data_IF_322653905818
#
_entry.id   IF_322653905818
#
_cell.length_a   1.000
_cell.length_b   1.000
_cell.length_c   1.000
_cell.angle_alpha   90.00
_cell.angle_beta   90.00
_cell.angle_gamma   90.00
#
_symmetry.space_group_name_H-M   'P 1'
#
loop_
_entity.id
_entity.type
_entity.pdbx_description
1 polymer ?
#
# COMPACT_ATOMS: atom_id res chain seq x y z
N UNK A 1 4.35 -18.10 -6.51
CA UNK A 1 4.81 -16.93 -6.70
C UNK A 1 5.28 -16.44 -4.81
N UNK A 2 6.31 -15.15 -4.88
CA UNK A 2 6.59 -15.26 -3.32
C UNK A 2 6.70 -14.03 -2.84
N UNK A 3 6.12 -13.15 -2.26
CA UNK A 3 6.18 -11.55 -1.78
C UNK A 3 7.09 -11.23 -1.05
N UNK A 4 8.30 -11.00 -0.74
CA UNK A 4 9.01 -10.23 -0.04
C UNK A 4 8.56 -8.63 0.71
N UNK A 5 8.48 -8.96 2.21
CA UNK A 5 7.19 -7.87 2.61
C UNK A 5 8.38 -7.58 3.73
N UNK A 6 8.35 -6.18 4.48
CA UNK A 6 8.16 -5.85 6.17
C UNK A 6 6.78 -6.03 6.70
N UNK A 7 6.33 -6.04 7.90
CA UNK A 7 5.11 -5.76 8.34
C UNK A 7 5.03 -4.42 8.82
N UNK A 8 3.51 -3.86 8.08
CA UNK A 8 3.26 -2.97 8.43
C UNK A 8 3.67 -1.97 7.20
N UNK A 9 5.05 -2.25 6.25
CA UNK A 9 5.15 -1.64 5.08
C UNK A 9 4.23 -1.44 4.08
N UNK A 10 4.55 -0.64 2.57
CA UNK A 10 3.94 -0.60 1.74
C UNK A 10 3.72 -2.02 0.64
N UNK A 11 4.26 -2.84 1.16
CA UNK A 11 4.55 -4.38 1.05
C UNK A 11 2.87 -4.90 1.50
N UNK A 12 2.22 -4.42 2.44
CA UNK A 12 1.33 -5.02 2.67
C UNK A 12 -0.14 -4.98 2.08
N UNK A 13 -0.01 -4.01 0.97
CA UNK A 13 -0.94 -3.67 -0.38
C UNK A 13 -0.54 -5.03 -1.23
N UNK A 14 0.37 -5.11 -1.97
CA UNK A 14 0.31 -6.14 -2.61
C UNK A 14 -0.11 -7.65 -1.94
N UNK A 15 0.41 -7.56 -0.69
CA UNK A 15 0.04 -8.99 0.35
C UNK A 15 -1.49 -8.76 0.27
N UNK A 16 -2.56 -8.00 0.27
CA UNK A 16 -3.71 -7.95 0.65
C UNK A 16 -4.70 -7.86 -0.44
N UNK A 17 -3.83 -7.58 -1.91
CA UNK A 17 -4.15 -7.96 -3.24
C UNK A 17 -4.05 -9.44 -3.67
N UNK A 18 -2.98 -10.21 -2.91
CA UNK A 18 -2.82 -11.62 -3.20
C UNK A 18 -3.91 -12.01 -2.53
N UNK A 19 -4.19 -11.89 -1.26
CA UNK A 19 -4.83 -12.70 -0.75
C UNK A 19 -6.66 -12.34 -1.02
N UNK A 20 -6.84 -11.00 -1.81
CA UNK A 20 -8.45 -10.52 -2.23
C UNK A 20 -8.47 -11.31 -3.60
N UNK A 21 -7.08 -11.74 -3.91
CA UNK A 21 -7.77 -12.59 -5.37
C UNK A 21 -7.34 -14.14 -4.90
N UNK A 22 -7.28 -14.76 -4.28
CA UNK A 22 -7.43 -16.33 -3.79
C UNK A 22 -6.03 -16.64 -3.94
N UNK A 23 -5.00 -16.31 -4.40
CA UNK A 23 -3.72 -16.58 -4.57
C UNK A 23 -3.35 -17.34 -3.58
N UNK A 24 -2.47 -18.81 -3.81
CA UNK A 24 -1.74 -19.28 -3.77
C UNK A 24 -0.27 -18.94 -3.32
N UNK A 25 0.71 -18.24 -2.17
CA UNK A 25 1.75 -17.41 -2.50
C UNK A 25 2.46 -17.59 -0.84
N UNK A 26 3.66 -17.56 -1.40
CA UNK A 26 4.58 -17.52 -0.27
C UNK A 26 4.70 -16.12 0.16
N UNK A 27 5.17 -16.04 1.60
CA UNK A 27 5.41 -14.54 2.11
C UNK A 27 7.01 -14.76 2.60
N UNK A 28 8.24 -13.79 2.68
CA UNK A 28 9.13 -13.71 3.21
C UNK A 28 9.25 -12.26 3.71
N UNK A 29 10.19 -12.49 5.21
CA UNK A 29 10.13 -11.10 5.74
C UNK A 29 11.36 -10.98 5.50
N UNK A 30 11.82 -9.58 5.30
CA UNK A 30 13.18 -8.75 4.82
C UNK A 30 13.40 -8.01 6.26
N UNK A 31 14.56 -7.58 7.07
CA UNK A 31 15.00 -6.90 7.75
C UNK A 31 15.04 -5.52 6.59
N UNK A 32 14.55 -4.56 6.92
CA UNK A 32 14.53 -2.97 5.90
C UNK A 32 16.15 -2.35 6.01
N UNK A 33 16.29 -2.54 7.28
CA UNK A 33 17.66 -2.48 7.86
C UNK A 33 19.01 -2.90 7.86
N UNK A 34 18.63 -4.28 7.59
CA UNK A 34 20.33 -5.42 7.24
C UNK A 34 19.94 -5.42 5.61
N UNK A 35 19.08 -5.90 5.29
CA UNK A 35 18.34 -6.21 3.79
C UNK A 35 18.89 -7.62 3.94
N UNK A 36 18.76 -8.42 4.72
CA UNK A 36 18.68 -9.49 5.31
C UNK A 36 16.71 -9.96 5.20
N UNK A 37 16.98 -11.45 4.38
CA UNK A 37 15.31 -11.96 4.60
C UNK A 37 15.54 -13.12 5.69
N UNK A 38 14.53 -13.39 6.15
CA UNK A 38 14.47 -14.44 7.49
C UNK A 38 15.05 -15.83 7.45
N UNK A 39 14.99 -15.89 6.12
CA UNK A 39 16.00 -17.29 5.43
C UNK A 39 17.56 -17.04 5.54
N UNK A 40 18.07 -15.59 5.77
CA UNK A 40 19.60 -15.34 5.52
C UNK A 40 20.11 -15.21 4.41
N UNK A 41 19.27 -14.81 3.61
CA UNK A 41 19.31 -14.20 2.22
C UNK A 41 20.06 -12.69 2.10
N UNK A 42 20.86 -12.72 1.35
CA UNK A 42 21.00 -10.95 1.04
C UNK A 42 19.60 -10.28 -0.12
N UNK A 43 19.17 -9.37 0.23
CA UNK A 43 17.87 -8.67 -0.40
C UNK A 43 18.15 -8.19 -1.10
N UNK A 44 19.52 -7.40 -1.44
CA UNK A 44 19.85 -7.29 -2.58
C UNK A 44 20.26 -7.22 -3.86
N UNK A 45 20.66 -9.08 -3.49
CA UNK A 45 20.41 -10.08 -4.53
C UNK A 45 19.43 -10.36 -4.71
N UNK A 46 18.20 -9.81 -4.28
CA UNK A 46 16.87 -10.05 -5.10
C UNK A 46 16.72 -9.22 -5.53
N UNK A 47 16.22 -7.72 -4.76
CA UNK A 47 16.03 -6.56 -5.44
C UNK A 47 17.40 -5.77 -5.35
N UNK A 48 18.18 -5.22 -6.28
CA UNK A 48 19.03 -4.14 -5.95
C UNK A 48 19.16 -2.84 -5.25
N UNK A 49 17.36 -2.40 -5.36
CA UNK A 49 16.84 -1.48 -4.90
C UNK A 49 17.06 -1.32 -3.24
N UNK A 50 16.62 -2.41 -2.75
CA UNK A 50 17.22 -2.77 -1.52
C UNK A 50 16.03 -2.55 -0.42
N UNK A 51 14.35 -2.47 -1.30
CA UNK A 51 13.66 -2.27 -0.41
C UNK A 51 12.34 -2.76 -0.72
N UNK A 52 11.03 -3.47 0.20
CA UNK A 52 10.15 -4.10 -0.24
C UNK A 52 9.02 -3.18 -0.62
N UNK A 53 7.84 -3.67 -1.73
CA UNK A 53 7.40 -5.02 -1.83
C UNK A 53 8.80 -5.23 -2.71
N UNK A 54 8.75 -6.55 -3.06
CA UNK A 54 9.77 -7.49 -4.39
C UNK A 54 8.76 -8.58 -4.84
N UNK A 55 8.14 -8.80 -5.82
CA UNK A 55 7.42 -10.25 -6.19
C UNK A 55 8.34 -11.02 -7.01
N UNK A 56 8.42 -12.33 -6.14
CA UNK A 56 8.99 -13.08 -7.51
C UNK A 56 7.65 -13.96 -8.05
N UNK A 57 8.04 -13.84 -8.96
CA UNK A 57 6.84 -14.61 -10.12
C UNK A 57 7.38 -16.29 -10.12
N UNK A 58 6.55 -17.43 -10.56
CA UNK A 58 7.14 -18.63 -10.86
C UNK A 58 7.72 -18.89 -11.57
N UNK A 59 8.25 -18.12 -13.05
CA UNK A 59 9.69 -17.95 -14.22
C UNK A 59 10.63 -17.66 -13.32
N UNK A 60 10.69 -17.03 -11.83
CA UNK A 60 11.60 -16.58 -11.42
C UNK A 60 12.09 -15.14 -11.15
N UNK A 61 11.64 -14.58 -12.82
CA UNK A 61 11.17 -12.80 -12.35
C UNK A 61 10.87 -12.37 -11.34
N UNK A 62 12.04 -10.91 -11.10
CA UNK A 62 11.16 -10.14 -9.84
C UNK A 62 10.86 -8.90 -10.48
N UNK A 63 9.45 -9.05 -9.84
CA UNK A 63 8.69 -7.36 -10.22
C UNK A 63 8.58 -6.82 -8.63
N UNK A 64 9.43 -5.29 -8.83
CA UNK A 64 9.42 -4.12 -8.02
C UNK A 64 8.27 -2.94 -8.20
N UNK A 65 8.21 -1.96 -7.31
CA UNK A 65 7.29 -0.93 -7.28
C UNK A 65 5.52 -1.56 -6.89
N UNK A 66 5.09 -1.23 -5.60
CA UNK A 66 4.02 -1.41 -5.46
C UNK A 66 2.76 -1.35 -6.05
N UNK A 67 2.92 -0.11 -7.03
CA UNK A 67 1.71 0.35 -7.45
C UNK A 67 1.84 -0.53 -8.89
N UNK A 68 2.84 -1.05 -9.78
CA UNK A 68 2.78 -2.16 -10.39
C UNK A 68 2.63 -3.39 -10.41
N UNK A 69 3.05 -3.90 -9.26
CA UNK A 69 2.86 -5.03 -8.63
C UNK A 69 1.17 -4.99 -8.39
N UNK A 70 0.59 -4.36 -7.81
CA UNK A 70 -1.03 -4.42 -7.83
C UNK A 70 -1.54 -4.72 -9.08
N UNK A 71 -1.46 -3.66 -9.89
CA UNK A 71 -1.64 -3.56 -11.05
C UNK A 71 -1.58 -4.95 -12.02
N UNK A 72 -0.06 -5.66 -11.67
CA UNK A 72 0.04 -6.82 -12.56
C UNK A 72 -0.77 -7.58 -11.94
N UNK A 73 -1.15 -8.10 -10.73
CA UNK A 73 -1.82 -9.19 -9.66
C UNK A 73 -3.19 -8.89 -10.57
N UNK A 74 -3.58 -7.63 -10.29
CA UNK A 74 -4.97 -7.50 -10.93
C UNK A 74 -5.35 -8.15 -12.49
N UNK A 75 -4.45 -7.61 -13.31
CA UNK A 75 -4.44 -7.71 -14.71
C UNK A 75 -4.40 -9.26 -15.54
N UNK A 76 -3.22 -9.91 -15.08
CA UNK A 76 -3.30 -11.18 -14.76
C UNK A 76 -4.16 -12.78 -14.68
N UNK A 77 -4.51 -12.08 -13.35
CA UNK A 77 -5.80 -12.21 -12.98
C UNK A 77 -7.13 -12.12 -14.00
N UNK A 78 -7.20 -10.96 -14.65
CA UNK A 78 -8.70 -10.45 -15.26
C UNK A 78 -9.89 -9.94 -14.44
N UNK A 79 -9.29 -9.74 -12.96
CA UNK A 79 -10.04 -8.91 -11.82
C UNK A 79 -10.42 -7.51 -12.72
N UNK A 80 -10.90 -7.34 -13.32
CA UNK A 80 -11.42 -6.02 -13.63
C UNK A 80 -12.53 -5.41 -12.29
N UNK A 81 -12.70 -6.23 -11.53
CA UNK A 81 -13.03 -5.29 -10.30
C UNK A 81 -12.33 -4.92 -9.63
N UNK A 82 -11.08 -4.90 -9.01
CA UNK A 82 -9.90 -4.30 -9.15
C UNK A 82 -9.23 -3.68 -9.87
N UNK A 83 -8.90 -3.83 -10.76
CA UNK A 83 -8.33 -2.84 -11.85
C UNK A 83 -9.02 -3.08 -12.81
N UNK A 84 -9.80 -1.83 -13.62
CA UNK A 84 -10.43 -1.79 -14.61
C UNK A 84 -10.21 -2.23 -15.83
N UNK A 85 -10.64 -2.12 -17.05
CA UNK A 85 -10.16 -2.70 -18.31
C UNK A 85 -8.98 -1.63 -19.17
N UNK A 86 -7.76 -1.50 -18.89
CA UNK A 86 -6.69 -0.89 -19.81
C UNK A 86 -6.85 -0.13 -20.68
N UNK A 87 -6.60 0.90 -21.08
CA UNK A 87 -6.91 2.31 -22.11
C UNK A 87 -8.65 2.74 -21.84
N UNK A 88 -9.19 2.33 -20.74
CA UNK A 88 -10.57 3.06 -20.92
C UNK A 88 -10.05 4.37 -19.48
N UNK A 89 -11.07 5.49 -19.21
CA UNK A 89 -10.57 6.92 -18.28
C UNK A 89 -10.90 6.05 -16.87
N UNK A 90 -11.40 4.84 -16.53
CA UNK A 90 -11.63 4.22 -15.68
C UNK A 90 -10.21 4.09 -15.10
N UNK A 91 -9.50 3.20 -15.69
CA UNK A 91 -8.24 2.56 -15.60
C UNK A 91 -7.29 3.88 -15.44
N UNK A 92 -7.33 4.73 -16.40
CA UNK A 92 -6.33 5.93 -15.93
C UNK A 92 -6.68 6.77 -14.65
N UNK A 93 -8.16 6.96 -13.73
CA UNK A 93 -8.43 6.87 -13.12
C UNK A 93 -7.25 6.44 -11.74
N UNK A 94 -7.49 5.38 -11.95
CA UNK A 94 -6.93 4.35 -10.95
C UNK A 94 -5.36 4.26 -11.05
N UNK A 95 -4.85 5.21 -12.02
CA UNK A 95 -3.65 5.02 -12.04
C UNK A 95 -3.12 6.52 -11.87
N UNK A 96 -4.20 7.39 -11.68
CA UNK A 96 -3.98 8.45 -11.05
C UNK A 96 -3.57 8.60 -9.18
N UNK A 97 -4.71 7.99 -8.91
CA UNK A 97 -4.72 7.28 -7.34
C UNK A 97 -3.55 6.87 -6.77
N UNK A 98 -2.63 5.80 -7.96
CA UNK A 98 -1.75 4.89 -7.31
C UNK A 98 -0.42 5.49 -7.33
N UNK A 99 -0.87 6.44 -8.78
CA UNK A 99 0.24 7.39 -8.71
C UNK A 99 0.81 8.62 -7.62
N UNK A 100 -0.53 9.50 -7.24
CA UNK A 100 -0.77 10.22 -6.27
C UNK A 100 -0.44 9.03 -5.24
N UNK A 101 -0.39 8.28 -4.53
CA UNK A 101 0.07 7.59 -3.01
C UNK A 101 1.22 7.52 -3.41
N UNK A 102 1.52 6.77 -4.39
CA UNK A 102 2.83 6.51 -4.93
C UNK A 102 3.89 7.47 -4.50
N UNK A 103 4.03 8.92 -4.99
CA UNK A 103 4.88 10.04 -5.29
C UNK A 103 5.00 10.87 -3.96
N UNK A 104 3.46 10.83 -3.89
CA UNK A 104 3.40 12.43 -3.06
C UNK A 104 2.78 11.71 -1.90
N UNK A 105 2.04 11.37 -1.27
CA UNK A 105 1.33 10.85 -0.14
C UNK A 105 2.33 9.54 0.62
N UNK A 106 3.14 8.24 0.16
CA UNK A 106 3.96 7.93 0.67
C UNK A 106 4.86 8.33 0.99
N UNK A 107 5.56 9.10 -0.11
CA UNK A 107 6.63 10.04 -0.15
C UNK A 107 6.65 10.85 1.29
N UNK A 108 6.02 11.30 1.73
CA UNK A 108 5.28 12.67 2.70
C UNK A 108 5.73 11.78 3.93
N UNK A 109 5.62 10.67 4.41
CA UNK A 109 5.66 10.05 5.21
C UNK A 109 7.75 9.76 5.67
N UNK A 110 8.32 10.23 4.65
CA UNK A 110 9.29 9.56 4.84
C UNK A 110 10.60 10.42 5.77
N UNK A 111 10.20 11.65 6.24
CA UNK A 111 11.17 11.95 6.92
C UNK A 111 10.66 11.54 8.52
N UNK A 112 9.08 11.57 8.65
CA UNK A 112 8.79 11.11 10.38
C UNK A 112 9.68 9.53 10.48
N UNK A 113 9.30 8.42 9.45
CA UNK A 113 10.05 7.32 9.58
C UNK A 113 12.05 7.75 9.45
N UNK A 114 12.61 8.53 8.86
CA UNK A 114 13.45 8.49 9.39
C UNK A 114 14.07 9.57 10.65
N UNK A 115 12.99 9.44 11.37
CA UNK A 115 13.47 10.53 12.61
C UNK A 115 13.72 11.92 12.53
N UNK A 116 12.62 12.59 11.76
CA UNK A 116 12.64 13.99 12.16
C UNK A 116 12.13 14.65 13.35
N UNK A 117 12.71 15.43 14.20
CA UNK A 117 12.36 16.35 15.38
C UNK A 117 12.40 17.83 15.49
N UNK A 118 11.43 18.09 15.84
CA UNK A 118 11.23 19.60 16.07
C UNK A 118 10.20 20.17 15.44
N UNK A 119 11.03 21.38 14.38
CA UNK A 119 10.30 21.68 12.79
C UNK A 119 10.34 20.84 12.04
N UNK A 120 11.70 20.13 11.56
CA UNK A 120 11.09 19.38 10.20
C UNK A 120 10.37 18.68 10.63
N UNK A 121 10.05 17.89 11.70
CA UNK A 121 8.72 16.83 12.02
C UNK A 121 7.28 17.41 11.43
N UNK A 122 7.31 19.15 12.63
CA UNK A 122 6.11 19.63 12.20
C UNK A 122 5.78 19.64 10.85
N UNK A 123 6.84 20.46 10.23
CA UNK A 123 6.73 20.42 8.69
C UNK A 123 6.00 19.43 7.81
N UNK A 124 6.76 17.92 8.27
CA UNK A 124 6.62 17.02 7.63
C UNK A 124 5.57 16.37 7.83
N UNK A 125 4.87 16.52 9.37
CA UNK A 125 3.19 15.97 9.69
C UNK A 125 2.62 17.27 8.31
N UNK A 126 2.61 18.38 8.80
CA UNK A 126 1.67 19.27 7.55
C UNK A 126 1.76 19.19 5.93
N UNK A 127 2.86 18.10 5.81
CA UNK A 127 3.10 17.90 4.70
C UNK A 127 1.98 16.38 4.27
N UNK A 128 2.17 15.99 5.40
CA UNK A 128 1.14 14.97 4.87
C UNK A 128 0.01 15.24 5.27
N UNK A 129 -0.59 15.96 5.99
CA UNK A 129 -1.72 16.66 6.39
C UNK A 129 -2.25 17.07 4.93
N UNK A 130 -1.80 18.14 4.21
CA UNK A 130 -2.20 18.67 3.27
C UNK A 130 -2.47 17.50 2.05
N UNK A 131 -1.75 16.12 1.84
CA UNK A 131 -2.55 15.09 1.05
C UNK A 131 -3.70 14.36 1.02
N UNK A 132 -4.12 14.25 3.01
CA UNK A 132 -4.91 13.70 3.28
C UNK A 132 -6.03 14.61 3.53
N UNK A 133 -5.88 16.23 3.40
CA UNK A 133 -6.83 17.12 3.11
C UNK A 133 -7.60 16.86 2.00
N UNK A 134 -6.72 16.31 0.30
CA UNK A 134 -7.03 16.54 -0.57
C UNK A 134 -7.45 14.83 -0.60
N UNK A 135 -7.52 13.90 0.14
CA UNK A 135 -8.20 12.66 0.12
C UNK A 135 -9.62 12.68 0.55
N UNK A 136 -9.66 13.82 1.86
CA UNK A 136 -10.60 14.06 2.47
C UNK A 136 -12.01 14.81 1.51
N UNK A 137 -11.88 15.43 0.65
CA UNK A 137 -12.28 16.40 -0.02
C UNK A 137 -12.85 14.93 -0.78
N UNK A 138 -11.69 14.14 -1.72
CA UNK A 138 -12.14 12.94 -2.65
C UNK A 138 -13.36 12.45 -2.34
N UNK A 139 -13.29 12.01 -0.89
CA UNK A 139 -14.24 11.33 0.05
C UNK A 139 -15.80 12.17 0.30
N UNK A 140 -15.66 13.60 -0.63
CA UNK A 140 -16.61 14.19 -0.15
C UNK A 140 -18.59 13.95 -0.76
N UNK A 141 -17.94 13.18 -1.92
CA UNK A 141 -19.51 13.22 -2.56
C UNK A 141 -19.86 11.89 -2.02
N UNK A 142 -19.00 10.76 -0.84
CA UNK A 142 -20.46 9.97 -0.18
C UNK A 142 -19.31 8.87 -0.76
N UNK A 143 -18.94 8.68 -1.80
CA UNK A 143 -18.14 7.27 -2.20
C UNK A 143 -17.65 6.54 -1.50
N UNK A 144 -17.64 5.25 -1.78
CA UNK A 144 -17.25 4.26 -0.42
C UNK A 144 -15.70 3.72 -0.65
N UNK A 145 -14.97 3.83 -1.97
CA UNK A 145 -14.05 4.02 -2.72
C UNK A 145 -12.90 4.57 -3.75
N UNK A 146 -11.70 4.95 -3.75
CA UNK A 146 -11.37 5.50 -4.63
C UNK A 146 -11.94 5.90 -6.27
N UNK A 147 -12.32 4.47 -6.54
CA UNK A 147 -13.16 4.52 -7.83
C UNK A 147 -15.17 4.26 -7.88
N UNK A 148 -15.14 4.82 -6.49
CA UNK A 148 -17.04 5.07 -6.37
C UNK A 148 -17.25 3.46 -5.47
N UNK A 149 -18.35 3.04 -5.82
CA UNK A 149 -18.27 1.92 -4.73
C UNK A 149 -17.67 0.48 -5.13
N UNK A 150 -16.65 0.16 -5.68
CA UNK A 150 -16.53 -0.52 -5.88
C UNK A 150 -14.65 -0.93 -5.47
N UNK A 151 -13.81 -1.83 -4.37
CA UNK A 151 -12.87 -1.91 -4.01
C UNK A 151 -11.77 -2.31 -5.33
N UNK A 152 -10.32 -1.88 -5.34
CA UNK A 152 -9.74 -1.52 -5.80
C UNK A 152 -7.98 -1.61 -5.73
N UNK A 153 -7.17 -2.14 -6.58
CA UNK A 153 -6.05 -1.97 -5.86
C UNK A 153 -5.43 -0.92 -5.65
N UNK A 154 -6.09 0.35 -6.05
CA UNK A 154 -5.28 1.75 -5.37
C UNK A 154 -5.68 2.16 -3.77
N UNK A 155 -7.14 1.28 -3.78
CA UNK A 155 -7.41 1.49 -2.17
C UNK A 155 -6.78 0.46 -1.19
N UNK A 156 -6.45 -0.93 -1.85
CA UNK A 156 -5.33 -1.67 -0.88
C UNK A 156 -4.34 -0.66 -0.15
N UNK A 157 -3.50 0.02 -1.28
CA UNK A 157 -2.57 0.59 -1.18
C UNK A 157 -2.77 2.10 -0.50
N UNK A 158 -3.99 2.97 -0.81
CA UNK A 158 -4.16 3.76 0.12
C UNK A 158 -4.30 3.67 1.78
N UNK A 159 -5.01 2.56 2.02
CA UNK A 159 -5.34 1.86 3.24
C UNK A 159 -3.88 1.81 3.78
N UNK A 160 -3.10 1.22 3.30
CA UNK A 160 -2.15 0.49 4.28
C UNK A 160 -1.41 1.80 4.31
N UNK A 161 -0.81 3.21 3.18
CA UNK A 161 -0.80 4.28 3.48
C UNK A 161 -1.49 5.12 4.72
N UNK A 162 -2.69 5.37 4.60
CA UNK A 162 -3.26 5.64 5.52
C UNK A 162 -2.81 5.77 7.18
N UNK A 163 -2.91 4.45 7.53
CA UNK A 163 -2.65 3.82 8.81
C UNK A 163 -0.87 4.04 9.44
N UNK A 164 -0.59 4.77 8.46
CA UNK A 164 0.71 5.28 9.04
C UNK A 164 0.61 6.66 9.79
N UNK A 165 -0.50 6.85 9.71
CA UNK A 165 -0.82 7.93 10.55
C UNK A 165 -0.77 7.85 11.95
N UNK A 166 -0.58 6.04 12.33
CA UNK A 166 -1.15 5.72 13.86
C UNK A 166 0.73 5.66 14.46
N UNK A 167 1.37 5.34 13.71
CA UNK A 167 2.71 4.92 14.70
C UNK A 167 3.57 6.32 14.71
N UNK A 168 2.92 7.31 13.38
CA UNK A 168 3.66 8.85 13.25
C UNK A 168 2.76 9.67 14.07
N UNK A 169 2.11 9.18 14.94
CA UNK A 169 1.62 10.22 15.87
C UNK A 169 0.69 11.50 15.15
N UNK A 170 0.52 11.19 13.53
CA UNK A 170 -0.62 12.10 13.32
C UNK A 170 -2.34 11.85 13.32
N UNK A 171 -2.25 10.50 13.33
CA UNK A 171 -3.70 10.45 13.69
C UNK A 171 -4.81 10.22 12.46
N UNK A 172 -5.86 10.30 12.35
CA UNK A 172 -6.70 10.43 11.54
C UNK A 172 -7.96 11.11 12.33
N UNK A 173 -8.08 11.57 12.86
CA UNK A 173 -9.38 12.30 13.64
C UNK A 173 -9.51 13.74 12.79
N UNK A 174 -8.82 14.31 12.24
CA UNK A 174 -9.25 15.39 11.57
C UNK A 174 -9.37 15.14 10.25
N UNK A 175 -9.66 13.83 9.49
CA UNK A 175 -10.61 13.10 8.20
C UNK A 175 -10.97 12.39 8.65
N UNK A 176 -12.27 12.65 8.96
CA UNK A 176 -13.60 11.66 9.08
C UNK A 176 -14.00 10.75 8.04
N UNK A 177 -14.19 10.92 7.00
CA UNK A 177 -14.23 10.16 5.47
C UNK A 177 -13.27 9.68 5.14
N UNK A 178 -11.95 10.05 5.63
CA UNK A 178 -11.00 8.91 4.93
C UNK A 178 -10.56 7.85 6.60
N UNK A 179 -10.77 8.18 7.77
CA UNK A 179 -11.57 7.62 8.74
C UNK A 179 -12.41 6.33 8.73
N UNK A 180 -13.24 6.59 7.57
CA UNK A 180 -14.44 5.61 7.65
C UNK A 180 -13.87 4.97 6.73
N UNK A 181 -13.53 5.19 5.75
CA UNK A 181 -12.90 4.15 4.26
C UNK A 181 -11.75 3.34 5.07
N UNK A 182 -10.83 3.70 6.08
CA UNK A 182 -9.85 2.72 6.74
C UNK A 182 -10.79 1.81 7.04
N UNK A 183 -11.56 2.20 8.06
CA UNK A 183 -12.05 1.10 9.01
C UNK A 183 -13.32 0.24 8.38
N UNK A 184 -13.31 0.97 7.39
CA UNK A 184 -14.50 -0.04 5.86
C UNK A 184 -13.31 -0.96 5.62
N UNK A 185 -12.07 -0.66 4.77
CA UNK A 185 -11.37 -1.18 4.47
C UNK A 185 -10.62 -2.92 5.49
N UNK A 186 -10.54 -2.07 6.67
CA UNK A 186 -10.31 -2.98 7.52
C UNK A 186 -10.96 -4.31 7.92
N UNK A 187 -11.90 -4.37 7.85
CA UNK A 187 -12.98 -5.33 7.93
C UNK A 187 -13.23 -6.23 6.94
N UNK A 188 -12.62 -5.77 5.63
CA UNK A 188 -12.38 -6.99 4.56
C UNK A 188 -11.61 -8.06 5.04
N UNK A 189 -11.90 -9.07 4.46
CA UNK A 189 -11.34 -10.39 4.74
C UNK A 189 -10.23 -10.85 4.30
N UNK A 190 -9.81 -10.07 3.48
CA UNK A 190 -8.25 -9.88 3.03
C UNK A 190 -7.54 -9.22 3.53
N UNK A 191 -7.92 -8.47 3.86
CA UNK A 191 -7.05 -7.27 5.21
C UNK A 191 -6.53 -8.17 6.35
N UNK A 192 -7.98 -8.75 6.59
CA UNK A 192 -7.80 -9.16 8.51
C UNK A 192 -6.67 -10.38 8.02
N UNK A 193 -6.94 -11.42 6.68
CA UNK A 193 -5.88 -12.09 6.94
C UNK A 193 -4.49 -11.61 6.56
N UNK A 194 -4.39 -10.62 5.52
CA UNK A 194 -3.03 -10.20 5.24
C UNK A 194 -1.93 -9.45 6.57
N UNK A 195 -3.02 -8.42 7.64
CA UNK A 195 -2.46 -8.08 8.60
C UNK A 195 -2.39 -9.38 9.78
N UNK A 196 -3.20 -10.08 10.26
CA UNK A 196 -2.51 -11.21 11.05
C UNK A 196 -1.50 -11.80 10.51
N UNK A 197 -1.30 -12.61 9.09
CA UNK A 197 -0.10 -13.21 8.43
C UNK A 197 1.17 -12.06 8.84
N UNK A 198 1.30 -10.98 9.12
CA UNK A 198 2.39 -9.98 9.27
C UNK A 198 2.64 -9.74 10.93
N UNK A 199 1.48 -10.52 11.66
CA UNK A 199 1.47 -9.83 12.81
C UNK A 199 0.83 -8.14 13.42
N UNK A 200 0.49 -8.06 12.82
CA UNK A 200 -0.24 -6.53 12.98
C UNK A 200 -1.71 -6.52 13.46
N UNK A 201 -2.21 -7.88 13.62
CA UNK A 201 -3.56 -7.73 14.52
C UNK A 201 -3.74 -7.84 15.66
#
# INVERSE_FOLDING_TARGET
>A
MKLYYSPGACSLSPHIVLRELGHDFDIERVDVATKVTETGADFRAINPKGYVPALRLADGDVLTEGAAIVQYLADSNGARQLAPEPGTLARARLQEHLNFIASELHKAFAPLFHGATGEARDAAAANVGRRLDHLEKQFSDGRAYLLGDGFSVADAYLFVVATWTGPTGIGLTQWPRLTAFVERVRQRPSVIAAMAAEGLA
#
